data_IF_192840472397
#
_entry.id   IF_192840472397
#
_cell.length_a   1.000
_cell.length_b   1.000
_cell.length_c   1.000
_cell.angle_alpha   90.00
_cell.angle_beta   90.00
_cell.angle_gamma   90.00
#
_symmetry.space_group_name_H-M   'P 1'
#
loop_
_entity.id
_entity.type
_entity.pdbx_description
1 polymer ?
#
# COMPACT_ATOMS: atom_id res chain seq x y z
N UNK A 1 3.06 14.99 -4.91
CA UNK A 1 1.80 14.49 -5.61
C UNK A 1 1.91 13.93 -6.88
N UNK A 2 1.83 12.58 -6.89
CA UNK A 2 2.00 11.59 -8.36
C UNK A 2 0.99 12.26 -9.41
N UNK A 3 1.36 12.08 -10.57
CA UNK A 3 0.45 12.50 -11.70
C UNK A 3 -0.39 11.60 -11.61
N UNK A 4 -0.67 10.72 -11.09
CA UNK A 4 -1.88 9.75 -11.06
C UNK A 4 -1.85 9.48 -9.45
N UNK A 5 -3.53 8.58 -9.19
CA UNK A 5 -3.82 7.99 -7.84
C UNK A 5 -3.26 6.30 -7.80
N UNK A 6 -2.96 5.73 -6.48
CA UNK A 6 -3.01 4.69 -5.96
C UNK A 6 -3.75 4.15 -5.41
N UNK A 7 -4.77 2.89 -6.11
CA UNK A 7 -5.35 2.47 -5.64
C UNK A 7 -4.78 1.39 -4.29
N UNK A 8 -5.22 1.57 -2.70
CA UNK A 8 -5.28 0.85 -1.44
C UNK A 8 -6.18 0.96 -0.44
N UNK A 9 -6.60 -0.01 0.11
CA UNK A 9 -7.27 -0.80 1.01
C UNK A 9 -6.53 -1.70 2.18
N UNK A 10 -6.25 -1.09 3.56
CA UNK A 10 -6.24 -1.71 4.79
C UNK A 10 -6.47 -2.98 4.37
N UNK A 11 -7.48 -3.63 4.00
CA UNK A 11 -7.84 -5.14 3.72
C UNK A 11 -7.20 -5.52 2.57
N UNK A 12 -6.25 -4.94 1.94
CA UNK A 12 -5.42 -6.01 0.92
C UNK A 12 -3.95 -6.90 2.00
N UNK A 13 -3.84 -6.13 2.88
CA UNK A 13 -3.41 -7.84 4.09
C UNK A 13 -3.90 -8.47 4.56
N UNK A 14 -4.55 -9.71 4.03
CA UNK A 14 -5.52 -10.53 3.96
C UNK A 14 -4.55 -11.74 5.44
N UNK A 15 -3.22 -11.55 5.76
CA UNK A 15 -2.77 -12.27 6.74
C UNK A 15 -2.86 -13.92 6.53
N UNK A 16 -2.44 -13.96 5.65
CA UNK A 16 -2.55 -15.48 4.83
C UNK A 16 -1.34 -16.30 5.87
N UNK A 17 -0.94 -15.89 7.22
CA UNK A 17 0.31 -17.05 7.31
C UNK A 17 1.78 -16.69 6.36
N UNK A 18 2.01 -17.61 6.64
CA UNK A 18 3.54 -18.19 6.04
C UNK A 18 3.29 -18.72 4.57
N UNK A 19 1.80 -18.18 3.36
CA UNK A 19 2.05 -18.19 2.16
C UNK A 19 2.72 -18.10 1.34
N UNK A 20 3.33 -18.63 0.36
CA UNK A 20 4.04 -18.19 -0.65
C UNK A 20 4.22 -16.85 -1.11
N UNK A 21 3.01 -16.15 -1.68
CA UNK A 21 2.63 -15.28 -1.69
C UNK A 21 2.06 -14.19 -0.63
N UNK A 22 3.00 -13.15 0.23
CA UNK A 22 2.60 -12.88 1.61
C UNK A 22 1.91 -11.66 0.80
N UNK A 23 0.58 -11.07 1.63
CA UNK A 23 -0.11 -9.94 1.23
C UNK A 23 0.26 -9.05 1.94
N UNK A 24 1.51 -9.27 2.91
CA UNK A 24 1.75 -8.03 3.93
C UNK A 24 2.40 -6.56 3.15
N UNK A 25 2.99 -7.67 2.20
CA UNK A 25 3.92 -6.55 0.65
C UNK A 25 3.19 -5.24 0.56
N UNK A 26 1.58 -5.31 0.19
CA UNK A 26 0.48 -3.98 -0.19
C UNK A 26 0.50 -2.84 0.96
N UNK A 27 0.66 -3.23 2.17
CA UNK A 27 1.20 -2.60 3.83
C UNK A 27 2.28 -1.86 3.62
N UNK A 28 3.07 -2.97 3.21
CA UNK A 28 5.03 -2.60 3.65
C UNK A 28 5.23 -1.30 2.12
N UNK A 29 4.59 -1.86 1.00
CA UNK A 29 4.98 -0.57 0.04
C UNK A 29 4.50 0.24 -0.15
N UNK A 30 3.28 0.47 1.06
CA UNK A 30 2.39 1.96 1.03
C UNK A 30 2.90 2.50 2.15
N UNK A 31 3.84 1.91 3.25
CA UNK A 31 4.41 2.54 4.16
C UNK A 31 5.57 3.37 4.11
N UNK A 32 6.37 2.08 2.65
CA UNK A 32 7.77 2.83 2.67
C UNK A 32 7.63 4.07 1.26
N UNK A 33 6.52 3.98 0.61
CA UNK A 33 6.23 5.42 -0.29
C UNK A 33 5.67 6.36 0.62
N UNK A 34 5.10 6.63 2.00
CA UNK A 34 4.72 7.71 2.92
C UNK A 34 6.08 8.20 3.54
N UNK A 35 6.68 7.03 3.77
CA UNK A 35 8.10 7.70 4.73
C UNK A 35 9.09 8.05 4.11
N UNK A 36 9.15 7.59 2.68
CA UNK A 36 10.75 8.18 1.22
C UNK A 36 9.95 9.50 1.00
N UNK A 37 8.26 10.06 1.22
CA UNK A 37 7.49 11.25 0.69
C UNK A 37 7.60 11.24 -0.88
N UNK A 38 7.97 9.74 -1.41
CA UNK A 38 7.69 9.37 -2.75
C UNK A 38 5.69 9.82 -2.85
N UNK A 39 4.84 9.33 -2.01
CA UNK A 39 3.64 9.90 -2.19
C UNK A 39 3.36 10.21 -0.90
N UNK A 40 2.18 11.11 -0.91
CA UNK A 40 1.34 11.99 0.22
C UNK A 40 0.05 10.87 0.40
N UNK A 41 -0.54 11.11 1.44
CA UNK A 41 -1.89 10.26 1.85
C UNK A 41 -2.70 10.46 0.61
N UNK A 42 -2.60 11.68 0.19
CA UNK A 42 -3.92 11.82 -0.73
C UNK A 42 -3.73 11.86 -1.96
N UNK A 43 -2.57 10.70 -2.25
CA UNK A 43 -2.42 10.57 -3.92
C UNK A 43 -2.56 9.00 -3.61
N UNK A 44 -3.16 8.85 -2.14
CA UNK A 44 -4.18 6.91 -2.37
C UNK A 44 -6.06 7.02 -2.29
N UNK A 45 -6.52 5.94 -2.96
CA UNK A 45 -7.94 6.10 -2.96
C UNK A 45 -8.56 4.44 -2.74
N UNK A 46 -9.34 4.77 -1.86
CA UNK A 46 -10.12 3.18 -1.40
C UNK A 46 -10.83 2.69 -2.57
N UNK A 47 -10.64 1.15 -2.84
CA UNK A 47 -11.37 1.26 -4.05
C UNK A 47 -13.22 0.56 -4.24
#
# INVERSE_FOLDING_TARGET
>A
MLPFHLVYHEGYDLNLGSHVFPSQKFRLIRERLLAEGFAAPEDFVAP
#
